data_IF_574491076915
#
_entry.id   IF_574491076915
#
_cell.length_a   1.000
_cell.length_b   1.000
_cell.length_c   1.000
_cell.angle_alpha   90.00
_cell.angle_beta   90.00
_cell.angle_gamma   90.00
#
_symmetry.space_group_name_H-M   'P 1'
#
loop_
_entity.id
_entity.type
_entity.pdbx_description
1 polymer ?
#
# COMPACT_ATOMS: atom_id res chain seq x y z
N UNK A 1 -16.54 -16.48 6.31
CA UNK A 1 -15.90 -16.62 7.87
C UNK A 1 -14.60 -16.43 7.52
N UNK A 2 -14.03 -17.19 6.94
CA UNK A 2 -12.15 -17.52 6.61
C UNK A 2 -11.87 -16.63 6.38
N UNK A 3 -12.46 -15.58 5.08
CA UNK A 3 -11.95 -14.76 4.23
C UNK A 3 -11.91 -13.32 5.47
N UNK A 4 -13.14 -12.93 5.86
CA UNK A 4 -12.83 -11.66 6.99
C UNK A 4 -11.82 -11.93 7.77
N UNK A 5 -11.36 -13.16 8.46
CA UNK A 5 -10.44 -12.85 9.36
C UNK A 5 -8.89 -12.65 8.62
N UNK A 6 -8.76 -13.84 6.96
CA UNK A 6 -7.31 -13.55 6.45
C UNK A 6 -7.68 -11.69 6.43
N UNK A 7 -8.56 -11.23 5.94
CA UNK A 7 -8.59 -9.30 5.56
C UNK A 7 -8.07 -8.38 7.49
N UNK A 8 -9.05 -9.17 8.33
CA UNK A 8 -8.86 -8.39 9.45
C UNK A 8 -6.98 -8.63 9.98
N UNK A 9 -6.48 -10.33 9.69
CA UNK A 9 -5.01 -10.49 9.70
C UNK A 9 -4.10 -9.29 8.83
N UNK A 10 -4.68 -9.01 7.84
CA UNK A 10 -3.80 -8.47 6.55
C UNK A 10 -3.30 -6.61 7.12
N UNK A 11 -4.50 -6.73 7.27
CA UNK A 11 -5.03 -5.12 8.27
C UNK A 11 -3.98 -4.89 9.61
N UNK A 12 -4.42 -5.77 10.43
CA UNK A 12 -2.86 -5.76 11.46
C UNK A 12 -1.85 -5.77 10.94
N UNK A 13 -1.30 -6.70 10.34
CA UNK A 13 0.10 -6.65 10.09
C UNK A 13 0.55 -5.43 8.67
N UNK A 14 -0.55 -5.33 8.54
CA UNK A 14 -0.03 -3.64 7.55
C UNK A 14 0.05 -2.22 8.53
N UNK A 15 -0.97 -2.26 9.45
CA UNK A 15 -1.01 -1.01 10.68
C UNK A 15 0.12 -1.47 11.56
N UNK A 16 1.26 -2.46 11.53
CA UNK A 16 2.25 -3.02 12.48
C UNK A 16 3.57 -2.29 11.60
N UNK A 17 2.98 -2.78 10.11
CA UNK A 17 4.24 -2.00 9.56
C UNK A 17 4.51 -1.27 9.24
N UNK A 18 3.52 0.05 8.91
CA UNK A 18 3.38 1.41 9.39
C UNK A 18 3.89 1.93 10.51
N UNK A 19 3.82 1.32 11.35
CA UNK A 19 4.45 1.81 12.99
C UNK A 19 5.66 1.99 12.69
N UNK A 20 6.24 0.35 12.69
CA UNK A 20 7.50 0.63 12.11
C UNK A 20 8.68 0.99 11.42
N UNK A 21 7.99 1.11 9.89
CA UNK A 21 8.30 1.71 8.88
C UNK A 21 8.42 3.70 9.67
N UNK A 22 7.86 4.06 10.45
CA UNK A 22 7.94 5.35 10.85
C UNK A 22 9.05 5.49 11.53
N UNK A 23 9.39 4.18 12.84
CA UNK A 23 10.29 3.94 13.94
C UNK A 23 11.25 4.24 13.27
N UNK A 24 12.04 3.02 11.88
CA UNK A 24 13.10 2.86 11.27
C UNK A 24 13.36 4.01 10.36
N UNK A 25 12.13 5.03 10.19
CA UNK A 25 12.18 5.89 9.46
C UNK A 25 13.39 7.52 10.35
N UNK A 26 14.03 7.17 11.61
CA UNK A 26 14.55 8.04 12.27
C UNK A 26 15.97 7.35 11.84
N UNK A 27 16.10 6.11 11.13
CA UNK A 27 17.74 5.34 11.84
C UNK A 27 18.42 5.15 9.97
N UNK A 28 17.00 5.24 8.94
CA UNK A 28 17.47 4.26 7.85
C UNK A 28 16.73 5.51 6.88
N UNK A 29 17.39 5.49 6.13
CA UNK A 29 17.05 6.49 4.36
C UNK A 29 16.07 5.60 3.80
N UNK A 30 15.01 6.09 3.56
CA UNK A 30 13.43 6.01 2.59
C UNK A 30 14.34 4.71 1.19
N UNK A 31 15.28 5.26 0.78
CA UNK A 31 15.79 3.92 -0.11
C UNK A 31 16.19 3.18 0.55
N UNK A 32 16.94 2.70 1.49
CA UNK A 32 17.46 1.50 2.39
C UNK A 32 16.44 0.74 2.68
N UNK A 33 15.05 1.31 3.62
CA UNK A 33 13.95 0.55 3.88
C UNK A 33 13.63 0.36 2.52
N UNK A 34 13.77 0.80 1.33
CA UNK A 34 12.45 0.17 0.27
C UNK A 34 13.33 -1.09 -0.37
N UNK A 35 14.72 -1.10 -0.33
CA UNK A 35 15.41 -2.16 -0.49
C UNK A 35 15.00 -2.75 0.44
N UNK A 36 15.38 -2.95 1.28
CA UNK A 36 14.78 -3.74 2.16
C UNK A 36 13.81 -4.85 2.10
N UNK A 37 12.50 -3.94 1.92
CA UNK A 37 11.66 -4.52 2.36
C UNK A 37 11.26 -5.27 0.72
N UNK A 38 11.89 -4.66 -0.26
CA UNK A 38 10.91 -5.17 -1.86
C UNK A 38 12.35 -6.66 -2.10
N UNK A 39 13.29 -6.84 -1.00
CA UNK A 39 14.36 -8.03 -1.05
C UNK A 39 13.77 -8.99 -0.07
N UNK A 40 13.21 -8.67 0.38
CA UNK A 40 12.71 -9.90 1.48
C UNK A 40 11.47 -10.22 1.22
N UNK A 41 10.19 -9.25 0.57
CA UNK A 41 9.32 -9.11 -0.63
C UNK A 41 9.56 -10.14 -1.81
N UNK A 42 10.63 -10.19 -2.54
CA UNK A 42 11.35 -11.23 -3.34
C UNK A 42 11.60 -12.69 -2.89
N UNK A 43 12.05 -12.60 -1.53
CA UNK A 43 12.39 -13.80 -1.40
C UNK A 43 11.31 -14.25 -0.67
N UNK A 44 10.32 -13.85 -0.29
CA UNK A 44 9.72 -14.74 0.39
C UNK A 44 8.32 -15.10 -0.95
N UNK A 45 8.26 -14.27 -1.63
CA UNK A 45 7.48 -14.70 -2.99
C UNK A 45 7.99 -15.66 -3.76
N UNK A 46 9.13 -15.78 -4.32
CA UNK A 46 10.39 -16.56 -4.84
C UNK A 46 10.27 -18.03 -4.34
N UNK A 47 9.67 -18.41 -2.70
CA UNK A 47 9.97 -19.16 -2.06
C UNK A 47 8.59 -20.37 -1.97
N UNK A 48 7.62 -19.10 -2.04
CA UNK A 48 6.02 -19.22 -2.05
C UNK A 48 5.78 -19.93 -3.70
N UNK A 49 6.61 -19.08 -4.58
CA UNK A 49 6.09 -19.57 -5.98
C UNK A 49 6.61 -20.99 -5.88
N UNK A 50 7.92 -21.34 -5.47
CA UNK A 50 8.89 -22.67 -6.13
C UNK A 50 8.11 -23.78 -5.14
N UNK A 51 7.53 -23.19 -3.96
CA UNK A 51 6.43 -24.06 -2.94
C UNK A 51 5.26 -24.88 -3.72
N UNK A 52 4.40 -23.50 -4.14
CA UNK A 52 3.21 -23.51 -5.33
C UNK A 52 3.31 -24.88 -6.47
N UNK A 53 4.52 -24.55 -7.11
CA UNK A 53 4.43 -24.89 -8.49
C UNK A 53 5.20 -26.19 -8.24
N UNK A 54 5.50 -27.38 -7.02
CA UNK A 54 5.91 -28.24 -6.68
C UNK A 54 6.64 -29.22 -7.71
N UNK A 55 7.99 -27.82 -8.33
CA UNK A 55 8.87 -28.35 -9.10
C UNK A 55 8.58 -27.85 -10.65
N UNK A 56 7.25 -28.47 -10.91
CA UNK A 56 6.92 -28.22 -12.59
C UNK A 56 6.97 -26.45 -12.86
N UNK A 57 7.87 -26.07 -13.76
CA UNK A 57 8.20 -24.78 -14.13
C UNK A 57 7.79 -24.40 -15.29
N UNK A 58 6.56 -25.30 -16.17
CA UNK A 58 6.29 -25.15 -17.44
C UNK A 58 5.18 -23.75 -17.19
N UNK A 59 4.53 -23.37 -16.50
CA UNK A 59 3.49 -22.36 -16.35
C UNK A 59 4.32 -21.35 -16.86
N UNK A 60 5.89 -21.78 -15.75
CA UNK A 60 6.54 -19.95 -15.74
C UNK A 60 7.24 -19.35 -17.23
N UNK A 61 7.64 -20.62 -17.91
CA UNK A 61 8.07 -20.99 -19.24
C UNK A 61 7.70 -19.89 -20.51
N UNK A 62 6.41 -20.84 -19.77
CA UNK A 62 4.90 -20.36 -20.76
C UNK A 62 4.30 -18.44 -20.88
N UNK A 63 4.33 -18.34 -19.63
CA UNK A 63 4.36 -16.77 -19.39
C UNK A 63 5.33 -15.93 -19.65
N UNK A 64 6.67 -16.26 -19.05
CA UNK A 64 7.97 -15.47 -19.85
C UNK A 64 7.98 -15.82 -21.29
N UNK A 65 7.36 -16.63 -22.38
CA UNK A 65 7.62 -16.44 -23.78
C UNK A 65 6.45 -15.29 -24.41
N UNK A 66 5.37 -14.97 -23.51
CA UNK A 66 4.53 -13.91 -23.92
C UNK A 66 5.29 -12.81 -23.51
N UNK A 67 5.74 -11.82 -24.48
CA UNK A 67 6.25 -10.35 -24.93
C UNK A 67 5.33 -9.06 -23.83
N UNK A 68 4.34 -9.34 -24.24
CA UNK A 68 3.09 -8.72 -23.75
C UNK A 68 3.20 -8.73 -21.91
N UNK A 69 3.07 -10.12 -21.68
CA UNK A 69 3.38 -10.30 -20.08
C UNK A 69 4.88 -9.76 -19.21
N UNK A 70 6.15 -10.17 -20.09
CA UNK A 70 7.02 -9.84 -19.52
C UNK A 70 6.94 -8.24 -19.78
N UNK A 71 6.70 -7.22 -20.47
CA UNK A 71 6.53 -5.82 -20.79
C UNK A 71 5.44 -5.33 -19.32
N UNK A 72 4.19 -6.09 -19.40
CA UNK A 72 3.67 -5.45 -18.59
C UNK A 72 4.25 -5.83 -16.55
N UNK A 73 4.60 -6.82 -16.56
CA UNK A 73 5.34 -7.61 -15.14
C UNK A 73 6.28 -6.23 -14.92
N UNK A 74 7.58 -5.92 -15.94
CA UNK A 74 8.61 -4.78 -15.75
C UNK A 74 8.20 -3.80 -15.77
N UNK A 75 7.17 -3.20 -16.38
CA UNK A 75 6.56 -2.18 -15.78
C UNK A 75 6.48 -1.71 -14.85
N UNK A 76 4.98 -2.65 -14.03
CA UNK A 76 4.27 -3.02 -12.89
C UNK A 76 5.47 -3.38 -11.76
N UNK A 77 6.37 -3.73 -11.94
CA UNK A 77 7.17 -3.85 -10.71
C UNK A 77 8.52 -3.08 -10.69
N UNK A 78 8.65 -2.47 -11.70
CA UNK A 78 9.58 -0.86 -11.39
C UNK A 78 9.01 0.09 -11.34
N UNK A 79 8.18 0.72 -12.13
CA UNK A 79 7.22 1.62 -11.98
C UNK A 79 6.30 1.46 -10.60
N UNK A 80 5.56 1.00 -10.84
CA UNK A 80 4.38 0.45 -9.64
C UNK A 80 4.30 0.04 -8.07
N UNK A 81 5.86 -0.71 -8.31
CA UNK A 81 6.34 -1.04 -6.95
C UNK A 81 7.06 -0.36 -6.48
N UNK A 82 8.47 -0.38 -7.26
CA UNK A 82 9.90 0.04 -6.64
C UNK A 82 9.22 1.67 -6.18
N UNK A 83 8.87 2.70 -7.58
CA UNK A 83 8.74 3.98 -6.96
C UNK A 83 7.68 3.62 -6.49
N UNK A 84 6.43 3.25 -5.86
CA UNK A 84 5.25 3.73 -4.70
C UNK A 84 6.34 3.17 -3.97
N UNK A 85 6.97 2.34 -3.62
CA UNK A 85 7.80 2.05 -1.87
C UNK A 85 8.34 2.82 -1.68
N UNK A 86 9.12 3.64 -2.72
CA UNK A 86 10.26 4.76 -2.24
C UNK A 86 9.15 6.08 -2.23
N UNK A 87 8.67 6.23 -2.99
CA UNK A 87 7.70 7.15 -2.16
C UNK A 87 6.56 7.38 -1.11
N UNK A 88 6.08 6.09 -0.64
CA UNK A 88 5.90 5.75 0.34
C UNK A 88 6.78 6.05 1.51
N UNK A 89 8.06 5.47 1.48
CA UNK A 89 9.21 5.59 2.73
C UNK A 89 9.47 7.05 2.73
N UNK A 90 9.80 7.94 1.34
CA UNK A 90 10.03 9.26 1.65
C UNK A 90 9.29 10.19 2.77
N UNK A 91 7.39 10.29 1.96
CA UNK A 91 6.47 10.69 2.86
C UNK A 91 6.72 9.88 4.29
N UNK A 92 6.89 8.41 4.79
CA UNK A 92 6.95 8.58 6.07
C UNK A 92 7.97 9.20 7.18
N UNK A 93 8.93 9.69 6.47
CA UNK A 93 10.21 10.38 6.86
C UNK A 93 9.48 11.94 6.97
N UNK A 94 8.90 12.01 6.01
CA UNK A 94 8.77 13.85 6.00
C UNK A 94 7.50 13.90 6.82
N UNK A 95 6.03 13.16 6.89
CA UNK A 95 5.32 13.53 7.46
C UNK A 95 5.17 13.21 8.85
N UNK A 96 4.28 13.64 9.96
CA UNK A 96 3.48 13.68 11.02
C UNK A 96 3.00 11.80 10.59
N UNK A 97 2.99 11.10 11.64
CA UNK A 97 2.78 9.87 11.79
C UNK A 97 1.13 9.70 11.84
N UNK A 98 0.04 10.85 12.53
CA UNK A 98 -1.24 11.30 12.14
C UNK A 98 -1.59 11.25 10.48
N UNK A 99 -1.02 12.14 9.61
CA UNK A 99 -1.00 12.23 8.22
C UNK A 99 -0.80 11.17 7.70
N UNK A 100 0.51 10.69 7.63
CA UNK A 100 1.03 9.53 7.34
C UNK A 100 -0.19 8.11 7.27
N UNK A 101 -0.77 7.90 8.14
CA UNK A 101 -1.68 6.80 8.64
C UNK A 101 -2.78 7.21 7.60
N UNK A 102 -3.33 8.34 7.83
CA UNK A 102 -4.19 9.01 6.84
C UNK A 102 -4.58 8.67 5.53
N UNK A 103 -3.25 8.80 4.82
CA UNK A 103 -3.18 8.87 3.54
C UNK A 103 -2.95 7.19 2.82
N UNK A 104 -3.10 6.14 3.50
CA UNK A 104 -3.30 4.90 3.05
C UNK A 104 -5.10 4.65 3.00
N UNK A 105 -5.69 5.35 3.48
CA UNK A 105 -6.92 5.46 3.36
C UNK A 105 -7.31 6.18 2.03
N UNK A 106 -6.60 7.15 2.33
CA UNK A 106 -6.89 8.16 1.04
C UNK A 106 -6.27 7.40 -0.53
N UNK A 107 -5.69 6.52 -0.24
CA UNK A 107 -5.16 5.85 -1.45
C UNK A 107 -6.22 4.73 -1.92
N UNK A 108 -6.96 4.13 -0.56
CA UNK A 108 -8.06 3.04 -1.01
C UNK A 108 -9.21 4.04 -1.75
N UNK A 109 -9.40 4.92 -1.18
CA UNK A 109 -10.41 5.31 -1.88
C UNK A 109 -10.39 5.94 -3.51
N UNK A 110 -9.10 6.59 -3.92
CA UNK A 110 -8.56 6.65 -4.79
C UNK A 110 -8.60 5.73 -5.84
N UNK A 111 -8.19 4.81 -5.29
CA UNK A 111 -8.13 3.55 -6.21
C UNK A 111 -9.51 2.97 -6.49
N UNK A 112 -10.64 3.07 -5.49
CA UNK A 112 -12.01 2.57 -5.83
C UNK A 112 -12.37 3.40 -7.18
N UNK A 113 -12.30 5.19 -7.01
CA UNK A 113 -12.66 5.64 -7.95
C UNK A 113 -11.93 5.36 -9.63
N UNK A 114 -10.88 5.21 -9.63
CA UNK A 114 -9.75 5.20 -10.83
C UNK A 114 -10.57 3.85 -11.20
N UNK A 115 -10.76 2.37 -10.53
CA UNK A 115 -11.73 1.49 -11.13
C UNK A 115 -12.66 1.88 -11.38
N UNK A 116 -13.41 2.55 -11.30
CA UNK A 116 -15.32 2.96 -11.96
C UNK A 116 -14.71 3.39 -12.50
N UNK A 117 -14.06 4.62 -13.20
CA UNK A 117 -13.54 5.16 -14.19
C UNK A 117 -13.03 4.46 -15.42
N UNK A 118 -12.15 3.84 -15.04
CA UNK A 118 -11.47 3.28 -15.98
C UNK A 118 -11.28 1.56 -16.17
N UNK A 119 -11.92 1.09 -15.40
CA UNK A 119 -12.55 -0.48 -15.77
C UNK A 119 -13.71 -0.28 -16.10
N UNK A 120 -14.90 0.82 -15.68
CA UNK A 120 -16.05 0.79 -15.79
C UNK A 120 -17.02 -0.41 -14.51
N UNK A 121 -16.12 -0.69 -13.51
CA UNK A 121 -16.44 -1.05 -12.63
C UNK A 121 -18.29 -1.18 -11.90
N UNK A 122 -19.03 -1.87 -11.86
CA UNK A 122 -20.36 -2.07 -10.80
C UNK A 122 -20.33 -0.86 -9.61
N UNK A 123 -20.50 0.32 -9.09
CA UNK A 123 -20.58 0.54 -7.68
C UNK A 123 -21.38 -0.07 -6.89
N UNK A 124 -20.71 -0.53 -6.06
CA UNK A 124 -22.01 -1.48 -4.51
C UNK A 124 -21.81 -0.13 -4.29
N UNK A 125 -23.50 0.34 -3.69
CA UNK A 125 -23.44 1.12 -2.75
C UNK A 125 -22.74 1.01 -1.50
N UNK A 126 -22.88 -0.18 -1.04
CA UNK A 126 -22.06 -0.35 0.19
C UNK A 126 -20.32 0.06 0.38
N UNK A 127 -19.92 0.10 -1.06
CA UNK A 127 -18.81 0.51 -1.19
C UNK A 127 -18.63 2.36 -1.23
N UNK A 128 -20.13 2.73 -1.79
CA UNK A 128 -19.77 4.14 -1.95
C UNK A 128 -19.93 4.79 -0.21
N UNK A 129 -21.18 4.23 0.20
CA UNK A 129 -21.32 4.44 2.05
C UNK A 129 -19.86 4.62 2.46
N UNK A 130 -19.17 3.53 2.86
CA UNK A 130 -18.07 3.03 3.60
C UNK A 130 -16.64 3.92 2.87
N UNK A 131 -16.76 4.41 1.81
CA UNK A 131 -15.41 5.58 1.06
C UNK A 131 -16.26 6.87 2.09
N UNK A 132 -17.60 6.83 1.77
CA UNK A 132 -17.99 8.51 2.03
C UNK A 132 -17.77 9.04 3.91
N UNK A 133 -17.62 7.39 4.13
CA UNK A 133 -17.28 7.43 5.82
C UNK A 133 -15.60 7.76 6.27
N UNK A 134 -15.27 6.97 4.83
CA UNK A 134 -13.37 7.25 5.52
C UNK A 134 -12.87 8.81 5.25
N UNK A 135 -13.97 9.40 3.92
CA UNK A 135 -13.60 11.03 3.64
C UNK A 135 -13.66 11.55 5.07
N UNK A 136 -15.38 11.43 5.17
CA UNK A 136 -15.73 12.21 6.80
C UNK A 136 -14.46 11.70 7.74
N UNK A 137 -14.01 10.67 7.74
CA UNK A 137 -12.96 10.83 9.31
C UNK A 137 -11.71 11.45 9.02
N UNK A 138 -11.13 10.85 7.78
CA UNK A 138 -10.07 12.45 7.08
C UNK A 138 -10.32 13.69 7.53
N UNK A 139 -11.79 14.25 7.09
CA UNK A 139 -11.81 15.42 7.37
C UNK A 139 -12.04 15.60 8.53
N UNK A 140 -12.19 15.53 9.41
CA UNK A 140 -12.53 15.53 10.80
C UNK A 140 -11.23 15.14 11.68
N UNK A 141 -10.23 14.46 11.32
CA UNK A 141 -8.80 14.48 11.44
C UNK A 141 -8.09 15.55 11.27
N UNK A 142 -8.32 16.03 9.82
CA UNK A 142 -7.64 17.28 9.66
C UNK A 142 -7.85 18.22 9.93
N UNK A 143 -9.06 18.42 10.47
CA UNK A 143 -9.76 19.70 11.35
C UNK A 143 -9.00 19.90 12.67
N UNK A 144 -9.33 18.60 13.04
CA UNK A 144 -8.56 18.60 14.58
C UNK A 144 -7.31 18.76 15.13
N UNK A 145 -6.08 18.37 13.77
CA UNK A 145 -4.56 18.34 14.00
C UNK A 145 -4.30 20.34 13.34
N UNK A 146 -5.63 20.80 12.98
CA UNK A 146 -5.15 22.11 12.61
C UNK A 146 -5.30 23.16 13.75
N UNK A 147 -6.33 22.40 14.35
CA UNK A 147 -6.77 23.04 15.18
C UNK A 147 -5.52 23.50 16.38
N UNK A 148 -5.47 21.77 16.76
CA UNK A 148 -4.02 21.72 17.42
C UNK A 148 -2.54 22.37 17.39
N UNK A 149 -2.28 22.57 15.79
CA UNK A 149 -1.32 22.90 15.59
C UNK A 149 -1.19 25.33 15.81
N UNK A 150 -2.43 25.47 15.58
CA UNK A 150 -3.23 26.79 15.92
C UNK A 150 -2.72 26.78 17.30
N UNK A 151 -3.14 26.10 18.24
CA UNK A 151 -3.10 26.66 19.87
C UNK A 151 -1.95 26.48 20.42
N UNK A 152 -1.02 25.25 19.71
CA UNK A 152 0.48 25.28 20.04
C UNK A 152 1.56 26.61 19.33
N UNK A 153 0.48 27.23 18.44
CA UNK A 153 1.18 28.52 18.17
C UNK A 153 1.26 30.00 19.00
N UNK A 154 0.04 30.03 19.63
CA UNK A 154 -0.46 30.46 20.82
C UNK A 154 0.06 30.70 21.71
N UNK A 155 0.92 30.16 22.01
CA UNK A 155 1.52 29.91 23.12
C UNK A 155 2.77 30.33 23.46
#
# INVERSE_FOLDING_TARGET
MAFGLLVLGACLFAAFYRVYNKGAAAEFTAFERSYFVIGLCAVVFAVVALVGVRGDLAPFATALHSRKFVMATIFLSVFCSVAANILVNYSASVLPMAIFSNLGSLITVCAMFLGVIFLKEPVNVMSLIGSGMVLLGLFLIARTNNALLQGSRAL
#
